data_IF_411976095751
#
_entry.id   IF_411976095751
#
_cell.length_a   1.000
_cell.length_b   1.000
_cell.length_c   1.000
_cell.angle_alpha   90.00
_cell.angle_beta   90.00
_cell.angle_gamma   90.00
#
_symmetry.space_group_name_H-M   'P 1'
#
loop_
_entity.id
_entity.type
_entity.pdbx_description
1 polymer ?
#
# COMPACT_ATOMS: atom_id res chain seq x y z
N UNK A 1 0.52 -9.10 -2.53
CA UNK A 1 -0.39 -9.12 -1.38
C UNK A 1 -0.86 -7.85 -0.81
N UNK A 2 -1.75 -7.36 0.10
CA UNK A 2 -2.34 -6.70 0.53
C UNK A 2 -1.68 -6.16 1.79
N UNK A 3 -1.02 -7.42 2.69
CA UNK A 3 0.29 -6.98 3.46
C UNK A 3 1.75 -7.61 2.79
N UNK A 4 3.01 -6.76 2.73
CA UNK A 4 4.08 -6.89 2.04
C UNK A 4 4.47 -7.84 3.49
N UNK A 5 5.79 -8.98 3.01
CA UNK A 5 6.29 -9.63 3.74
C UNK A 5 7.66 -9.75 2.87
N UNK A 6 8.62 -9.08 4.15
CA UNK A 6 9.92 -9.05 3.68
C UNK A 6 10.79 -10.36 4.68
N UNK A 7 11.72 -10.53 3.81
CA UNK A 7 12.60 -11.65 4.38
C UNK A 7 14.01 -11.31 3.94
N UNK A 8 14.92 -11.80 5.17
CA UNK A 8 16.96 -11.67 5.00
C UNK A 8 17.27 -13.27 5.45
N UNK A 9 17.91 -13.38 4.91
CA UNK A 9 19.16 -14.65 5.28
C UNK A 9 20.21 -14.09 5.91
N UNK A 10 20.61 -14.44 7.65
CA UNK A 10 21.56 -13.96 8.25
C UNK A 10 22.63 -14.53 8.05
N UNK A 11 24.11 -14.03 8.44
CA UNK A 11 25.50 -15.06 8.17
C UNK A 11 25.51 -16.41 8.89
N UNK A 12 24.83 -16.47 9.18
CA UNK A 12 25.09 -17.60 10.26
C UNK A 12 23.87 -18.95 9.61
N UNK A 13 22.98 -18.65 8.57
CA UNK A 13 21.94 -18.84 8.01
C UNK A 13 20.47 -19.23 8.33
N UNK A 14 20.53 -18.34 9.22
CA UNK A 14 19.03 -18.33 9.83
C UNK A 14 18.54 -17.38 8.86
N UNK A 15 17.06 -17.65 8.95
CA UNK A 15 15.89 -16.78 8.49
C UNK A 15 14.99 -16.19 9.27
N UNK A 16 15.26 -14.80 8.82
CA UNK A 16 14.45 -14.41 9.14
C UNK A 16 13.06 -13.16 8.37
N UNK A 17 12.02 -12.88 8.60
CA UNK A 17 10.85 -12.44 7.81
C UNK A 17 9.73 -11.58 9.04
N UNK A 18 9.33 -10.60 8.21
CA UNK A 18 8.28 -9.71 9.04
C UNK A 18 7.59 -8.99 7.97
N UNK A 19 6.69 -8.08 8.74
CA UNK A 19 6.16 -7.40 7.82
C UNK A 19 6.34 -6.27 7.28
N UNK A 20 7.17 -5.81 8.43
CA UNK A 20 8.29 -4.59 8.29
C UNK A 20 9.73 -5.10 8.23
N UNK A 21 10.34 -3.90 7.35
CA UNK A 21 11.63 -4.11 7.67
C UNK A 21 12.42 -3.61 9.01
N UNK A 22 11.86 -2.50 9.96
CA UNK A 22 12.38 -2.26 10.91
C UNK A 22 12.23 -3.44 12.07
N UNK A 23 11.21 -4.24 11.64
CA UNK A 23 10.76 -5.29 13.04
C UNK A 23 12.15 -6.52 12.43
N UNK A 24 12.74 -6.48 11.43
CA UNK A 24 13.86 -7.70 11.31
C UNK A 24 15.35 -6.97 11.85
N UNK A 25 15.21 -5.31 11.63
CA UNK A 25 16.45 -4.85 12.55
C UNK A 25 16.03 -5.02 14.06
N UNK A 26 15.33 -5.38 14.63
CA UNK A 26 15.42 -6.11 16.40
C UNK A 26 16.00 -6.93 16.66
N UNK A 27 16.94 -7.91 15.23
CA UNK A 27 17.22 -9.20 15.81
C UNK A 27 18.63 -8.60 15.79
N UNK A 28 19.45 -9.31 16.76
CA UNK A 28 20.64 -9.19 17.17
C UNK A 28 22.10 -9.54 16.01
N UNK A 29 21.51 -10.39 15.36
CA UNK A 29 22.45 -10.77 13.72
C UNK A 29 21.98 -9.69 12.64
N UNK A 30 21.09 -9.21 13.02
CA UNK A 30 20.82 -8.18 11.70
C UNK A 30 21.71 -6.74 11.31
N UNK A 31 22.41 -6.57 10.13
CA UNK A 31 23.18 -5.45 10.03
C UNK A 31 22.56 -4.54 8.64
N UNK A 32 21.70 -3.65 9.47
CA UNK A 32 21.05 -2.86 8.29
C UNK A 32 22.61 -1.89 7.27
N UNK A 33 22.24 -2.41 5.99
CA UNK A 33 23.16 -1.85 5.00
C UNK A 33 22.53 -1.52 3.74
N UNK A 34 23.12 -0.36 3.59
CA UNK A 34 22.27 0.37 1.99
C UNK A 34 22.59 -0.03 1.17
N UNK A 35 21.32 -0.63 0.36
CA UNK A 35 21.71 -0.51 -1.09
C UNK A 35 21.60 0.15 -2.06
N UNK A 36 22.81 0.66 -2.41
CA UNK A 36 23.11 1.52 -3.06
C UNK A 36 22.27 1.78 -4.66
N UNK A 37 22.50 0.38 -5.31
CA UNK A 37 21.50 0.20 -6.59
C UNK A 37 20.44 0.30 -6.29
N UNK A 38 19.57 -0.49 -5.44
CA UNK A 38 18.36 -0.26 -5.13
C UNK A 38 17.43 0.83 -5.08
N UNK A 39 18.55 2.26 -3.93
CA UNK A 39 18.39 3.51 -3.99
C UNK A 39 18.54 4.85 -5.08
N UNK A 40 19.62 4.20 -6.26
CA UNK A 40 19.16 4.41 -7.11
C UNK A 40 18.53 4.49 -8.04
N UNK A 41 17.80 2.90 -8.30
CA UNK A 41 16.49 3.04 -9.01
C UNK A 41 15.48 3.52 -8.58
N UNK A 42 15.05 3.82 -7.48
CA UNK A 42 14.43 4.64 -6.59
C UNK A 42 14.20 6.09 -7.18
N UNK A 43 15.48 6.77 -6.92
CA UNK A 43 15.83 8.06 -7.07
C UNK A 43 15.56 8.41 -8.97
N UNK A 44 15.15 7.25 -9.65
CA UNK A 44 15.49 7.19 -11.23
C UNK A 44 14.17 7.28 -11.00
N UNK A 45 13.31 6.54 -10.95
CA UNK A 45 11.49 5.68 -11.27
C UNK A 45 10.72 5.99 -10.31
N UNK A 46 11.38 6.38 -9.04
CA UNK A 46 10.10 6.47 -8.33
C UNK A 46 9.49 5.64 -6.97
N UNK A 47 10.00 4.59 -8.39
CA UNK A 47 9.46 3.06 -7.15
C UNK A 47 10.47 1.78 -7.65
N UNK A 48 10.72 0.72 -6.86
CA UNK A 48 11.39 -0.61 -7.41
C UNK A 48 10.83 -1.24 -8.45
N UNK A 49 11.90 -1.77 -8.97
CA UNK A 49 11.75 -1.87 -10.44
C UNK A 49 11.29 -4.23 -10.13
N UNK A 50 12.00 -4.55 -8.87
CA UNK A 50 11.65 -5.62 -8.42
C UNK A 50 11.83 -5.58 -6.89
N UNK A 51 11.70 -6.89 -6.28
CA UNK A 51 11.43 -6.95 -4.74
C UNK A 51 12.33 -6.79 -4.13
N UNK A 52 13.83 -6.27 -4.50
CA UNK A 52 14.52 -5.39 -3.55
C UNK A 52 14.02 -4.34 -2.77
N UNK A 53 14.81 -3.64 -1.71
CA UNK A 53 14.54 -2.78 -0.48
C UNK A 53 15.43 -2.18 -0.97
N UNK A 54 15.41 -1.43 0.33
CA UNK A 54 16.38 -0.18 0.59
C UNK A 54 17.82 -0.44 1.37
N UNK A 55 17.66 -1.79 1.80
CA UNK A 55 18.38 -2.54 2.44
C UNK A 55 19.12 -4.34 1.83
N UNK A 56 20.57 -3.71 1.98
CA UNK A 56 21.53 -4.68 0.93
C UNK A 56 20.98 -6.51 1.69
N UNK A 57 20.45 -7.23 0.81
CA UNK A 57 19.57 -8.45 1.53
C UNK A 57 18.80 -8.58 1.93
N UNK A 58 18.46 -7.52 2.29
CA UNK A 58 16.78 -7.79 2.44
C UNK A 58 15.49 -7.67 0.55
N UNK A 59 14.92 -9.26 1.11
CA UNK A 59 14.00 -8.88 -0.16
C UNK A 59 12.33 -8.93 0.03
N UNK A 60 11.42 -8.25 -0.47
CA UNK A 60 10.24 -8.83 -0.30
C UNK A 60 10.01 -10.11 -1.26
N UNK A 61 9.13 -11.19 -0.52
CA UNK A 61 8.29 -11.82 -1.03
C UNK A 61 7.68 -11.38 -2.13
N UNK A 62 7.54 -12.19 -3.15
CA UNK A 62 7.17 -11.79 -4.55
C UNK A 62 5.48 -12.29 -4.17
N UNK A 63 4.37 -11.17 -4.49
CA UNK A 63 3.09 -11.22 -3.96
C UNK A 63 2.24 -12.39 -4.67
N UNK A 64 1.38 -12.96 -3.85
CA UNK A 64 0.61 -14.37 -4.60
C UNK A 64 1.61 -15.55 -4.95
N UNK A 65 2.79 -15.53 -4.02
CA UNK A 65 3.71 -16.95 -4.01
C UNK A 65 4.02 -17.37 -2.39
N UNK A 66 4.59 -18.71 -2.98
CA UNK A 66 4.74 -19.45 -1.29
C UNK A 66 6.07 -19.91 -1.44
N UNK A 67 6.86 -19.06 -0.53
CA UNK A 67 8.05 -19.96 -0.49
C UNK A 67 8.33 -20.87 0.48
N UNK A 68 8.52 -22.00 -0.23
CA UNK A 68 9.16 -22.79 1.09
C UNK A 68 10.95 -22.83 1.18
N UNK A 69 10.45 -23.06 2.98
CA UNK A 69 12.54 -23.29 3.19
C UNK A 69 12.55 -24.55 4.02
N UNK A 70 13.59 -24.83 4.46
CA UNK A 70 14.24 -26.41 4.95
C UNK A 70 15.28 -25.71 5.77
N UNK A 71 15.64 -26.57 6.21
CA UNK A 71 17.20 -26.35 7.50
C UNK A 71 17.93 -27.85 6.57
N UNK A 72 19.31 -27.18 6.17
CA UNK A 72 20.61 -28.25 5.74
C UNK A 72 21.01 -28.98 7.51
N UNK A 73 21.51 -29.62 7.32
CA UNK A 73 22.76 -30.65 8.77
C UNK A 73 23.43 -29.36 9.42
N UNK A 74 23.64 -28.50 9.11
CA UNK A 74 23.89 -27.58 10.01
C UNK A 74 22.68 -26.16 10.54
N UNK A 75 21.73 -26.30 10.49
CA UNK A 75 20.63 -26.29 10.54
C UNK A 75 20.39 -24.92 10.37
N UNK A 76 20.86 -24.35 9.11
CA UNK A 76 21.23 -23.56 8.07
C UNK A 76 19.60 -22.97 7.68
N UNK A 77 18.59 -21.99 6.71
CA UNK A 77 17.97 -22.07 6.05
C UNK A 77 18.44 -21.87 5.06
N UNK A 78 17.32 -22.90 4.09
CA UNK A 78 17.83 -22.86 2.33
C UNK A 78 16.44 -22.97 1.72
N UNK A 79 16.13 -22.10 0.50
CA UNK A 79 15.05 -21.92 0.00
C UNK A 79 14.91 -23.51 -1.13
N UNK A 80 13.47 -24.25 -0.19
CA UNK A 80 13.58 -25.08 -1.64
C UNK A 80 13.09 -25.37 -2.60
N UNK A 81 12.05 -24.18 -2.56
CA UNK A 81 10.53 -23.96 -3.78
C UNK A 81 10.11 -22.73 -3.50
N UNK A 82 9.77 -22.43 -4.83
CA UNK A 82 8.74 -20.85 -4.79
C UNK A 82 7.62 -21.44 -5.55
N UNK A 83 6.35 -21.16 -5.54
CA UNK A 83 5.18 -21.29 -5.97
C UNK A 83 4.07 -20.27 -5.90
N UNK A 84 4.12 -20.11 -7.38
CA UNK A 84 2.65 -19.03 -7.59
C UNK A 84 1.29 -19.95 -7.12
N UNK A 85 0.80 -19.16 -6.58
CA UNK A 85 -0.79 -19.57 -5.86
C UNK A 85 -1.62 -19.31 -6.73
N UNK A 86 -1.39 -17.75 -6.98
CA UNK A 86 -1.77 -17.37 -8.55
C UNK A 86 -1.71 -17.16 -9.16
N UNK A 87 -2.50 -17.60 -10.41
CA UNK A 87 -2.45 -17.15 -11.44
C UNK A 87 -2.99 -16.17 -12.28
N UNK A 88 -2.86 -15.22 -12.46
CA UNK A 88 -3.61 -13.87 -13.39
C UNK A 88 -4.07 -15.02 -14.84
N UNK A 89 -5.51 -15.05 -14.64
CA UNK A 89 -6.04 -15.31 -15.76
C UNK A 89 -6.52 -14.29 -16.75
N UNK A 90 -5.68 -13.89 -17.21
CA UNK A 90 -6.23 -12.95 -18.22
C UNK A 90 -7.07 -13.51 -19.01
N UNK A 91 -8.34 -12.19 -18.72
CA UNK A 91 -9.80 -12.78 -19.05
C UNK A 91 -10.00 -11.73 -20.23
N UNK A 92 -9.03 -12.10 -21.61
CA UNK A 92 -10.00 -10.84 -22.92
C UNK A 92 -11.30 -11.03 -22.55
N UNK A 93 -11.83 -9.98 -21.91
CA UNK A 93 -13.34 -10.26 -22.50
C UNK A 93 -13.21 -8.86 -23.63
N UNK A 94 -13.46 -9.54 -24.52
CA UNK A 94 -14.08 -9.17 -25.65
C UNK A 94 -14.67 -7.53 -24.96
N UNK A 95 -14.15 -6.27 -24.78
CA UNK A 95 -15.11 -4.82 -24.21
C UNK A 95 -16.37 -4.35 -25.27
N UNK A 96 -17.76 -4.85 -24.71
CA UNK A 96 -18.78 -4.37 -25.19
C UNK A 96 -18.67 -2.77 -24.87
N UNK A 97 -18.80 -2.25 -25.63
CA UNK A 97 -19.24 -0.82 -25.36
C UNK A 97 -20.69 0.09 -24.57
N UNK A 98 -21.87 -1.06 -24.70
CA UNK A 98 -23.06 -1.31 -23.99
C UNK A 98 -23.06 -2.06 -22.89
N UNK A 99 -22.05 -3.21 -22.69
CA UNK A 99 -22.27 -4.06 -21.31
C UNK A 99 -21.08 -3.70 -20.40
N UNK A 100 -20.09 -3.77 -21.05
CA UNK A 100 -18.67 -3.03 -20.47
C UNK A 100 -18.76 -2.10 -19.10
N UNK A 101 -19.10 -1.39 -19.57
CA UNK A 101 -19.32 0.02 -17.99
C UNK A 101 -20.10 -0.82 -16.76
N UNK A 102 -21.61 -1.26 -16.89
CA UNK A 102 -21.98 -2.06 -16.16
C UNK A 102 -21.39 -3.41 -15.24
N UNK A 103 -20.99 -4.03 -16.05
CA UNK A 103 -19.68 -4.84 -15.81
C UNK A 103 -18.73 -4.55 -15.44
N UNK A 104 -18.23 -3.40 -15.19
CA UNK A 104 -16.82 -2.75 -14.71
C UNK A 104 -17.45 -1.84 -13.19
N UNK A 105 -18.44 -1.25 -13.19
CA UNK A 105 -19.00 -1.19 -11.96
C UNK A 105 -19.59 -2.42 -11.17
N UNK A 106 -20.15 -2.86 -11.44
CA UNK A 106 -19.98 -4.26 -10.72
C UNK A 106 -18.96 -4.77 -9.85
N UNK A 107 -18.09 -5.05 -10.46
CA UNK A 107 -16.68 -5.43 -10.23
C UNK A 107 -16.02 -4.85 -9.25
N UNK A 108 -15.65 -3.44 -9.56
CA UNK A 108 -15.13 -2.44 -8.86
C UNK A 108 -16.03 -2.25 -7.22
N UNK A 109 -17.17 -2.36 -7.59
CA UNK A 109 -18.34 -2.28 -6.42
C UNK A 109 -18.13 -3.63 -5.65
N UNK A 110 -18.25 -4.85 -5.85
CA UNK A 110 -17.64 -6.09 -5.31
C UNK A 110 -16.39 -5.81 -4.61
N UNK A 111 -14.87 -5.62 -5.72
CA UNK A 111 -13.72 -5.19 -4.77
C UNK A 111 -13.77 -4.58 -3.76
N UNK A 112 -14.94 -3.32 -4.11
CA UNK A 112 -14.79 -2.18 -2.57
C UNK A 112 -15.53 -3.01 -1.39
N UNK A 113 -16.44 -3.76 -1.83
CA UNK A 113 -17.03 -4.97 -0.78
C UNK A 113 -16.50 -5.30 0.02
N UNK A 114 -15.78 -6.22 -0.57
CA UNK A 114 -14.14 -7.50 -0.24
C UNK A 114 -13.64 -6.34 0.89
N UNK A 115 -13.19 -5.36 0.52
CA UNK A 115 -12.52 -4.35 1.54
C UNK A 115 -12.77 -4.03 2.53
N UNK A 116 -14.18 -3.50 2.57
CA UNK A 116 -14.72 -2.96 3.84
C UNK A 116 -15.35 -3.80 4.87
N UNK A 117 -15.02 -5.07 4.59
CA UNK A 117 -14.71 -6.15 5.75
C UNK A 117 -13.94 -5.93 6.68
N UNK A 118 -13.99 -5.01 7.97
CA UNK A 118 -13.35 -4.79 9.09
C UNK A 118 -13.63 -4.69 10.39
N UNK A 119 -13.49 -4.91 11.31
CA UNK A 119 -13.75 -4.85 12.97
C UNK A 119 -13.23 -3.12 13.56
N UNK A 120 -12.89 -2.50 12.61
CA UNK A 120 -12.69 -1.48 12.93
C UNK A 120 -12.87 -0.25 11.58
N UNK A 121 -13.15 1.02 12.51
CA UNK A 121 -13.42 1.99 11.27
C UNK A 121 -12.48 2.14 10.16
N UNK A 122 -13.40 2.51 9.06
CA UNK A 122 -12.77 1.97 7.65
C UNK A 122 -13.13 3.94 7.21
N UNK A 123 -11.86 4.40 7.02
CA UNK A 123 -11.73 5.62 6.41
C UNK A 123 -11.42 5.53 5.12
N UNK A 124 -11.34 6.42 3.94
CA UNK A 124 -11.35 6.80 2.38
C UNK A 124 -10.23 7.86 2.12
N UNK A 125 -9.32 7.40 1.45
CA UNK A 125 -8.46 8.92 1.33
C UNK A 125 -8.82 9.37 -0.39
N UNK A 126 -9.28 10.53 -0.03
CA UNK A 126 -10.14 11.49 -0.70
C UNK A 126 -9.17 12.66 -1.68
N UNK A 127 -8.48 12.25 -2.84
CA UNK A 127 -7.99 13.57 -3.78
C UNK A 127 -8.84 14.55 -4.31
N UNK A 128 -10.16 13.56 -4.75
CA UNK A 128 -11.30 13.99 -5.55
C UNK A 128 -11.48 14.23 -6.93
N UNK A 129 -9.95 13.35 -7.00
CA UNK A 129 -9.89 13.14 -8.95
C UNK A 129 -10.77 12.03 -9.08
N UNK A 130 -11.17 11.22 -10.39
CA UNK A 130 -12.48 10.16 -10.60
C UNK A 130 -12.18 9.27 -9.98
N UNK A 131 -10.49 8.22 -9.19
CA UNK A 131 -10.58 7.16 -8.93
C UNK A 131 -10.88 7.05 -7.38
N UNK A 132 -10.65 8.36 -6.84
CA UNK A 132 -11.18 8.27 -5.35
C UNK A 132 -12.25 8.53 -4.92
N UNK A 133 -12.89 9.49 -5.89
CA UNK A 133 -14.53 9.64 -5.85
C UNK A 133 -15.30 8.37 -6.38
N UNK A 134 -15.23 7.96 -7.19
CA UNK A 134 -16.14 6.79 -7.08
C UNK A 134 -15.73 5.57 -6.54
N UNK A 135 -14.53 5.24 -5.66
CA UNK A 135 -14.21 4.40 -4.47
C UNK A 135 -14.86 4.90 -3.29
N UNK A 136 -14.87 6.62 -3.03
CA UNK A 136 -15.55 6.72 -1.95
C UNK A 136 -17.18 6.49 -2.10
N UNK A 137 -17.93 7.04 -3.23
CA UNK A 137 -19.08 7.18 -3.45
C UNK A 137 -19.69 5.12 -3.80
N UNK A 138 -18.71 4.45 -3.98
CA UNK A 138 -19.18 2.96 -3.63
C UNK A 138 -18.86 2.18 -2.33
N UNK A 139 -17.75 3.32 -1.39
CA UNK A 139 -17.95 2.68 -0.25
C UNK A 139 -19.02 2.92 0.75
N UNK A 140 -19.39 4.67 0.05
CA UNK A 140 -20.72 4.88 1.56
C UNK A 140 -21.70 3.88 0.90
N UNK A 141 -21.92 3.74 -0.51
CA UNK A 141 -23.27 2.78 -1.16
C UNK A 141 -23.10 1.81 -0.31
N UNK A 142 -22.11 0.55 -0.21
CA UNK A 142 -21.46 -0.30 0.45
C UNK A 142 -22.02 -0.60 2.16
N UNK A 143 -21.71 0.74 2.70
CA UNK A 143 -21.80 0.66 4.29
C UNK A 143 -23.50 1.52 4.06
N UNK A 144 -24.31 1.83 3.24
CA UNK A 144 -25.64 1.99 3.96
C UNK A 144 -26.53 0.33 3.17
N UNK A 145 -26.25 0.08 2.46
CA UNK A 145 -26.36 -1.34 1.97
C UNK A 145 -26.34 -2.18 3.00
N UNK A 146 -25.63 -2.22 3.98
CA UNK A 146 -25.45 -3.48 4.89
C UNK A 146 -25.77 -2.77 6.23
N UNK A 147 -26.66 -1.41 6.08
CA UNK A 147 -26.79 -0.60 7.79
C UNK A 147 -25.37 -0.42 8.44
N UNK A 148 -24.38 -0.30 7.96
CA UNK A 148 -23.07 -0.28 8.81
C UNK A 148 -22.47 1.05 8.53
N UNK A 149 -21.94 2.08 9.30
CA UNK A 149 -21.09 3.18 9.53
C UNK A 149 -20.61 3.45 7.87
N UNK A 150 -21.36 4.75 7.80
CA UNK A 150 -20.58 5.61 6.04
C UNK A 150 -19.11 5.82 6.49
N UNK A 151 -18.07 5.56 5.92
CA UNK A 151 -16.74 5.52 6.09
C UNK A 151 -16.74 7.37 5.96
N UNK A 152 -15.88 7.94 6.66
CA UNK A 152 -15.05 9.48 7.12
C UNK A 152 -13.92 9.38 5.93
N UNK A 153 -13.96 10.83 5.22
CA UNK A 153 -13.24 11.00 4.36
C UNK A 153 -11.89 11.47 4.85
N UNK A 154 -11.04 11.36 4.20
CA UNK A 154 -9.48 12.28 4.52
C UNK A 154 -8.93 12.75 3.47
N UNK A 155 -8.30 14.28 3.55
CA UNK A 155 -7.47 14.70 2.46
C UNK A 155 -6.32 15.29 2.95
N UNK A 156 -5.27 15.07 2.45
CA UNK A 156 -3.98 16.02 2.65
C UNK A 156 -3.76 16.90 1.60
N UNK A 157 -3.18 17.99 2.16
CA UNK A 157 -3.08 19.34 0.77
C UNK A 157 -1.84 20.30 1.60
N UNK A 158 -0.99 20.89 0.62
CA UNK A 158 -0.17 21.89 0.93
C UNK A 158 -0.75 23.28 1.01
N UNK A 159 -2.01 23.70 1.24
CA UNK A 159 -3.03 25.11 0.87
C UNK A 159 -4.65 24.35 0.29
N UNK A 160 -5.38 25.19 1.04
CA UNK A 160 -6.51 25.30 0.59
C UNK A 160 -6.64 25.73 -0.62
N UNK A 161 -6.03 26.34 -1.48
CA UNK A 161 -6.15 26.14 -2.83
C UNK A 161 -5.34 25.09 -3.56
N UNK A 162 -5.16 24.07 -3.44
CA UNK A 162 -4.87 22.91 -4.16
C UNK A 162 -6.08 22.76 -4.65
N UNK A 163 -5.62 22.08 -6.25
CA UNK A 163 -7.34 21.59 -7.25
C UNK A 163 -7.81 20.47 -6.42
N UNK A 164 -6.62 19.83 -6.13
CA UNK A 164 -7.47 18.36 -5.43
C UNK A 164 -7.91 18.02 -3.93
N UNK A 165 -7.32 19.24 -3.06
CA UNK A 165 -8.46 19.62 -2.04
C UNK A 165 -9.80 20.30 -2.28
N UNK A 166 -9.49 21.41 -3.26
CA UNK A 166 -10.91 22.03 -3.71
C UNK A 166 -12.20 20.90 -4.28
N UNK A 167 -10.93 19.82 -4.86
CA UNK A 167 -12.29 18.80 -5.66
C UNK A 167 -12.66 17.94 -5.00
N UNK A 168 -12.11 17.31 -3.60
CA UNK A 168 -11.67 16.57 -2.68
C UNK A 168 -13.13 16.96 -1.49
N UNK A 169 -13.21 18.02 -1.36
CA UNK A 169 -14.17 19.13 -0.66
C UNK A 169 -16.04 19.48 -1.72
N UNK A 170 -15.93 19.11 -2.56
CA UNK A 170 -16.83 18.82 -3.42
C UNK A 170 -17.51 17.85 -3.69
N UNK A 171 -16.34 16.96 -3.70
CA UNK A 171 -16.96 15.31 -3.88
C UNK A 171 -17.25 15.03 -2.31
N UNK A 172 -16.77 15.01 -1.56
CA UNK A 172 -17.07 14.72 0.14
C UNK A 172 -18.38 15.61 0.41
N UNK A 173 -18.57 17.02 0.01
CA UNK A 173 -20.13 17.59 0.54
C UNK A 173 -20.95 16.75 -0.48
N UNK A 174 -21.13 16.84 -1.93
CA UNK A 174 -21.75 15.78 -2.58
C UNK A 174 -22.32 14.61 -2.26
N UNK A 175 -21.66 13.82 -1.68
CA UNK A 175 -21.67 12.57 -1.09
C UNK A 175 -22.19 13.07 0.15
N UNK A 176 -22.24 13.81 1.01
CA UNK A 176 -22.96 13.77 2.27
C UNK A 176 -22.31 12.71 3.22
N UNK A 177 -20.81 13.40 3.36
CA UNK A 177 -19.68 12.15 3.71
C UNK A 177 -18.54 13.17 4.80
N UNK A 178 -18.42 12.78 6.01
CA UNK A 178 -17.86 13.14 6.99
C UNK A 178 -16.39 13.76 6.37
N UNK A 179 -15.84 14.73 6.28
CA UNK A 179 -14.38 15.21 5.45
C UNK A 179 -13.67 16.02 6.52
N UNK A 180 -12.24 15.14 6.89
CA UNK A 180 -11.53 15.42 7.84
C UNK A 180 -10.34 16.02 6.80
N UNK A 181 -9.76 17.56 6.82
CA UNK A 181 -8.22 17.77 5.60
C UNK A 181 -7.30 18.49 7.19
N UNK A 182 -6.32 17.73 6.36
CA UNK A 182 -5.13 18.58 7.04
C UNK A 182 -4.33 19.46 5.92
N UNK A 183 -3.40 20.54 6.75
CA UNK A 183 -2.69 21.34 5.64
C UNK A 183 -0.98 21.20 6.13
N UNK A 184 -0.50 20.65 5.22
CA UNK A 184 0.71 20.22 5.27
C UNK A 184 1.81 21.61 4.85
N UNK A 185 2.08 22.17 5.62
CA UNK A 185 2.97 23.54 5.63
C UNK A 185 4.55 22.83 4.95
N UNK A 186 5.30 23.15 4.71
CA UNK A 186 6.75 22.67 3.68
C UNK A 186 7.66 22.66 4.99
N UNK A 187 7.40 23.39 6.32
CA UNK A 187 8.72 23.22 7.06
C UNK A 187 7.74 21.79 8.00
N UNK A 188 6.78 21.88 7.89
CA UNK A 188 6.63 20.76 8.92
C UNK A 188 6.83 19.50 8.33
N UNK A 189 6.79 19.36 6.75
CA UNK A 189 6.99 18.15 6.03
C UNK A 189 8.54 17.98 6.18
N UNK A 190 9.44 19.09 6.02
CA UNK A 190 10.79 19.00 6.10
C UNK A 190 10.79 17.88 7.55
N UNK A 191 10.79 18.78 8.65
CA UNK A 191 10.75 18.04 9.77
C UNK A 191 10.40 16.74 10.33
N UNK A 192 9.47 16.49 9.76
CA UNK A 192 8.85 15.25 9.69
C UNK A 192 9.31 13.59 8.39
N UNK A 193 10.14 14.53 7.77
CA UNK A 193 10.99 13.31 6.71
C UNK A 193 11.77 12.17 7.31
N UNK A 194 12.52 12.49 8.07
CA UNK A 194 13.03 10.90 8.65
C UNK A 194 12.27 10.39 9.50
N UNK A 195 11.05 10.67 10.03
CA UNK A 195 9.95 9.60 10.69
C UNK A 195 9.16 9.19 9.41
N UNK A 196 8.83 10.15 8.77
CA UNK A 196 8.33 9.66 7.29
C UNK A 196 9.26 8.15 6.26
N UNK A 197 10.16 8.33 6.21
CA UNK A 197 11.20 7.59 5.58
C UNK A 197 11.29 6.38 6.76
N UNK A 198 11.06 6.56 7.60
CA UNK A 198 11.21 5.28 8.90
C UNK A 198 10.39 4.45 8.79
N UNK A 199 9.10 5.03 9.00
CA UNK A 199 7.77 4.33 9.01
C UNK A 199 7.43 3.29 7.54
N UNK A 200 7.90 4.54 6.53
CA UNK A 200 7.07 3.77 5.20
C UNK A 200 8.29 2.90 4.39
N UNK A 201 9.61 2.76 5.14
CA UNK A 201 10.54 2.03 5.10
C UNK A 201 11.07 2.11 3.74
N UNK A 202 10.51 3.01 2.64
CA UNK A 202 11.12 3.09 1.09
C UNK A 202 11.18 4.60 1.46
N UNK A 203 12.12 5.30 -0.28
CA UNK A 203 12.02 6.53 -0.53
C UNK A 203 10.33 6.68 -1.57
N UNK A 204 9.52 5.95 -1.68
CA UNK A 204 8.12 6.78 -2.59
C UNK A 204 7.99 7.68 -1.47
N UNK A 205 7.82 9.07 -2.14
CA UNK A 205 7.36 10.46 -1.49
C UNK A 205 5.66 9.99 -1.56
N UNK A 206 5.06 9.54 -2.68
CA UNK A 206 3.91 9.80 -2.46
C UNK A 206 3.03 8.38 -1.67
N UNK A 207 3.68 7.65 -0.75
CA UNK A 207 3.31 7.30 0.39
C UNK A 207 3.47 7.83 1.45
N UNK A 208 4.52 9.01 1.50
CA UNK A 208 4.88 9.47 2.92
C UNK A 208 3.72 10.80 3.09
N UNK A 209 2.62 11.30 1.91
CA UNK A 209 1.89 12.23 1.99
C UNK A 209 0.71 11.95 3.02
N UNK A 210 0.50 10.47 3.32
CA UNK A 210 -0.83 10.06 3.46
C UNK A 210 -0.66 9.54 5.03
N UNK A 211 0.49 9.43 5.59
CA UNK A 211 0.84 8.68 6.97
C UNK A 211 -0.07 10.12 7.90
N UNK A 212 -0.67 9.09 8.74
CA UNK A 212 -1.78 9.87 9.80
C UNK A 212 -1.06 10.79 10.60
N UNK A 213 -1.05 12.17 10.56
CA UNK A 213 -0.08 13.32 11.25
C UNK A 213 -0.47 12.92 13.12
#
# INVERSE_FOLDING_TARGET
GVKPLFRTLLPDGTLIFASEIKALQEHPGFIATPDIDAIAIRLAYEYPLDMTTLFSGVTQVEPGTIETWTLDNKGRAILKSIQSHYKHTRVIADWDSESGPEWLLSSLRQSVESRMLSDAPIGVVLSGGLDSSLIAALAKDTALEVGGAVPECWTVASNEENPDFVAAELVASHLEMNHHTSIIEENAFWNRLPSFIHDGEDLDITVLFWQPL
#
